data_IF_794465543702
#
_entry.id   IF_794465543702
#
_cell.length_a   1.000
_cell.length_b   1.000
_cell.length_c   1.000
_cell.angle_alpha   90.00
_cell.angle_beta   90.00
_cell.angle_gamma   90.00
#
_symmetry.space_group_name_H-M   'P 1'
#
loop_
_entity.id
_entity.type
_entity.pdbx_description
1 polymer ?
#
# COMPACT_ATOMS: atom_id res chain seq x y z
N UNK A 1 5.50 7.44 20.19
CA UNK A 1 4.49 7.19 20.28
C UNK A 1 2.70 7.33 19.41
N UNK A 2 3.34 9.06 19.22
CA UNK A 2 2.09 10.04 19.33
C UNK A 2 1.52 9.56 17.55
N UNK A 3 2.54 10.01 17.39
CA UNK A 3 2.27 10.23 15.31
C UNK A 3 1.69 8.93 14.62
N UNK A 4 2.48 7.49 15.16
CA UNK A 4 1.54 6.53 14.89
C UNK A 4 0.62 5.99 15.25
N UNK A 5 -0.21 6.49 16.12
CA UNK A 5 -1.71 6.18 16.19
C UNK A 5 -2.43 7.08 15.11
N UNK A 6 -2.16 8.32 15.38
CA UNK A 6 -3.20 9.04 13.99
C UNK A 6 -2.86 8.68 12.55
N UNK A 7 -1.77 8.09 12.29
CA UNK A 7 -1.48 7.26 10.86
C UNK A 7 -2.44 5.99 10.77
N UNK A 8 -2.50 5.34 11.78
CA UNK A 8 -3.28 4.21 11.42
C UNK A 8 -4.84 4.65 11.31
N UNK A 9 -5.12 5.72 11.83
CA UNK A 9 -6.45 6.25 11.50
C UNK A 9 -6.90 6.58 10.18
N UNK A 10 -6.06 7.03 9.64
CA UNK A 10 -5.65 7.76 8.29
C UNK A 10 -6.15 6.56 7.20
N UNK A 11 -4.95 5.18 7.78
CA UNK A 11 -5.13 3.93 6.23
C UNK A 11 -6.52 3.25 6.73
N UNK A 12 -7.00 3.60 7.69
CA UNK A 12 -8.08 2.58 8.09
C UNK A 12 -10.08 3.24 7.08
N UNK A 13 -9.63 4.58 7.30
CA UNK A 13 -10.34 5.42 6.90
C UNK A 13 -11.17 5.32 5.55
N UNK A 14 -9.79 5.38 4.87
CA UNK A 14 -10.26 5.78 3.14
C UNK A 14 -10.43 4.32 2.24
N UNK A 15 -10.73 3.17 3.10
CA UNK A 15 -11.26 2.03 2.45
C UNK A 15 -12.38 1.80 2.79
N UNK A 16 -13.47 2.84 3.41
CA UNK A 16 -14.54 2.41 3.70
C UNK A 16 -15.50 3.62 2.73
N UNK A 17 -15.87 2.89 1.51
CA UNK A 17 -16.83 3.54 0.57
C UNK A 17 -18.41 3.40 1.50
N UNK A 18 -19.23 4.43 2.24
CA UNK A 18 -20.58 3.87 2.60
C UNK A 18 -21.40 4.70 1.53
N UNK A 19 -22.66 4.93 2.05
CA UNK A 19 -23.73 5.28 1.07
C UNK A 19 -24.44 6.17 2.76
N UNK A 20 -24.09 7.06 2.77
CA UNK A 20 -24.87 7.73 3.89
C UNK A 20 -25.94 8.53 3.98
N UNK A 21 -26.96 8.80 4.78
CA UNK A 21 -28.24 9.51 4.97
C UNK A 21 -27.97 10.57 6.08
N UNK A 22 -28.79 11.59 5.64
CA UNK A 22 -28.79 12.85 6.26
C UNK A 22 -28.23 13.06 8.13
N UNK A 23 -26.66 14.38 8.13
CA UNK A 23 -26.62 14.53 9.16
C UNK A 23 -25.73 14.01 9.93
N UNK A 24 -23.84 14.03 9.11
CA UNK A 24 -23.03 12.89 10.36
C UNK A 24 -22.00 14.15 10.99
N UNK A 25 -22.87 14.22 12.52
CA UNK A 25 -21.78 14.69 13.34
C UNK A 25 -20.98 13.71 13.99
N UNK A 26 -19.88 13.49 13.27
CA UNK A 26 -18.81 12.99 13.74
C UNK A 26 -18.54 13.48 15.38
N UNK A 27 -18.24 12.77 16.98
CA UNK A 27 -17.31 13.64 17.60
C UNK A 27 -16.57 13.90 17.46
N UNK A 28 -16.11 15.33 18.10
CA UNK A 28 -14.97 15.84 18.30
C UNK A 28 -13.83 15.12 18.42
N UNK A 29 -12.50 15.01 17.48
CA UNK A 29 -11.44 13.49 17.85
C UNK A 29 -10.12 14.34 18.62
N UNK A 30 -10.01 14.24 19.70
CA UNK A 30 -8.79 14.73 20.10
C UNK A 30 -7.76 13.81 19.15
N UNK A 31 -6.61 14.15 18.93
CA UNK A 31 -5.57 13.31 18.42
C UNK A 31 -4.40 13.46 19.28
N UNK A 32 -4.52 14.10 20.69
CA UNK A 32 -3.79 13.77 21.18
C UNK A 32 -4.28 12.66 22.70
N UNK A 33 -5.59 12.14 22.78
CA UNK A 33 -6.29 11.21 23.24
C UNK A 33 -6.17 10.00 22.50
N UNK A 34 -5.03 8.93 22.85
CA UNK A 34 -4.72 7.69 22.86
C UNK A 34 -6.28 6.63 22.61
N UNK A 35 -6.93 7.08 23.59
CA UNK A 35 -8.21 6.30 23.63
C UNK A 35 -9.27 6.23 22.40
N UNK A 36 -9.62 7.65 22.62
CA UNK A 36 -10.37 8.25 21.44
C UNK A 36 -9.75 7.58 20.08
N UNK A 37 -8.40 7.83 19.81
CA UNK A 37 -7.82 7.48 18.13
C UNK A 37 -8.26 5.73 18.19
N UNK A 38 -8.03 4.95 19.61
CA UNK A 38 -8.34 3.87 19.68
C UNK A 38 -9.37 3.25 19.37
N UNK A 39 -10.12 4.06 20.03
CA UNK A 39 -11.85 3.77 19.70
C UNK A 39 -12.48 3.87 18.33
N UNK A 40 -11.91 5.26 17.37
CA UNK A 40 -12.11 5.44 15.92
C UNK A 40 -11.59 4.37 15.19
N UNK A 41 -10.06 4.07 15.88
CA UNK A 41 -9.81 2.95 14.44
C UNK A 41 -10.66 1.60 14.79
N UNK A 42 -11.01 1.23 15.74
CA UNK A 42 -11.74 0.09 16.32
C UNK A 42 -13.04 0.18 15.52
N UNK A 43 -13.86 1.46 15.73
CA UNK A 43 -15.27 1.95 14.86
C UNK A 43 -14.87 1.50 13.18
N UNK A 44 -13.63 2.23 12.68
CA UNK A 44 -13.15 1.79 11.57
C UNK A 44 -12.86 0.80 10.76
N UNK A 45 -12.70 -0.24 11.59
CA UNK A 45 -12.13 -1.87 11.40
C UNK A 45 -13.07 -2.23 11.49
N UNK A 46 -14.09 -1.96 12.43
CA UNK A 46 -15.59 -3.20 12.78
C UNK A 46 -16.30 -2.88 11.34
N UNK A 47 -16.36 -1.29 10.80
CA UNK A 47 -17.16 -1.39 9.74
C UNK A 47 -16.16 -2.21 8.39
N UNK A 48 -15.12 -1.89 8.41
CA UNK A 48 -14.37 -2.44 6.96
C UNK A 48 -14.65 -4.07 6.78
N UNK A 49 -14.51 -4.38 8.66
CA UNK A 49 -14.94 -6.14 8.79
C UNK A 49 -16.49 -6.25 8.40
N UNK A 50 -17.50 -5.29 8.13
CA UNK A 50 -18.98 -5.41 8.23
C UNK A 50 -19.16 -5.92 6.43
N UNK A 51 -18.42 -5.70 5.24
CA UNK A 51 -17.96 -5.80 3.91
C UNK A 51 -17.75 -6.87 3.46
N UNK A 52 -16.65 -7.81 5.06
CA UNK A 52 -16.49 -9.23 4.31
C UNK A 52 -16.83 -10.51 4.53
N UNK A 53 -17.28 -10.84 3.51
CA UNK A 53 -18.05 -12.36 3.04
C UNK A 53 -17.07 -13.13 3.56
N UNK A 54 -17.28 -13.84 4.53
CA UNK A 54 -15.90 -15.62 3.76
C UNK A 54 -16.35 -16.23 2.87
N UNK A 55 -15.32 -16.40 1.90
CA UNK A 55 -15.48 -17.20 1.01
C UNK A 55 -14.19 -17.90 0.77
N UNK A 56 -14.17 -19.07 -0.30
CA UNK A 56 -12.86 -19.96 -0.40
C UNK A 56 -11.66 -19.13 -0.68
N UNK A 57 -11.85 -17.56 -1.18
CA UNK A 57 -10.61 -16.92 -1.66
C UNK A 57 -10.06 -16.24 -0.51
N UNK A 58 -10.83 -15.92 0.52
CA UNK A 58 -10.23 -15.38 1.71
C UNK A 58 -10.19 -13.73 1.31
N UNK A 59 -10.90 -13.42 0.06
CA UNK A 59 -11.14 -11.56 -0.22
C UNK A 59 -12.43 -10.77 0.55
N UNK A 60 -12.44 -9.61 -0.11
CA UNK A 60 -13.52 -9.12 0.07
C UNK A 60 -14.35 -9.46 -1.29
N UNK A 61 -16.21 -8.44 -0.62
CA UNK A 61 -16.60 -8.04 -2.23
C UNK A 61 -15.84 -7.71 -3.61
N UNK A 62 -15.69 -8.12 -4.55
CA UNK A 62 -14.39 -7.90 -5.28
C UNK A 62 -15.56 -6.49 -6.10
N UNK A 63 -16.96 -6.74 -5.95
CA UNK A 63 -17.37 -5.29 -6.51
C UNK A 63 -17.44 -3.97 -5.58
N UNK A 64 -17.00 -4.33 -4.52
CA UNK A 64 -16.85 -3.10 -3.52
C UNK A 64 -15.60 -2.84 -3.06
N UNK A 65 -14.30 -4.16 -3.00
CA UNK A 65 -13.09 -3.92 -2.50
C UNK A 65 -11.99 -4.88 -3.27
N UNK A 66 -11.52 -4.08 -4.58
CA UNK A 66 -10.88 -4.83 -5.35
C UNK A 66 -9.85 -5.98 -5.04
N UNK A 67 -9.46 -6.91 -5.43
CA UNK A 67 -8.49 -8.11 -4.54
C UNK A 67 -7.21 -7.30 -4.09
N UNK A 68 -6.84 -6.44 -4.60
CA UNK A 68 -5.39 -5.90 -4.25
C UNK A 68 -5.47 -5.00 -3.13
N UNK A 69 -6.65 -4.04 -2.75
CA UNK A 69 -7.21 -4.10 -1.59
C UNK A 69 -7.47 -4.55 -0.56
N UNK A 70 -8.05 -5.49 -1.28
CA UNK A 70 -8.71 -7.34 0.51
C UNK A 70 -7.10 -7.30 0.88
N UNK A 71 -5.69 -7.15 -0.06
CA UNK A 71 -4.13 -7.65 0.28
C UNK A 71 -4.01 -6.08 1.48
N UNK A 72 -4.25 -5.09 0.97
CA UNK A 72 -3.85 -3.67 2.06
C UNK A 72 -4.83 -4.14 2.93
N UNK A 73 -6.10 -4.60 3.10
CA UNK A 73 -6.59 -4.21 4.15
C UNK A 73 -6.06 -5.72 5.47
N UNK A 74 -5.61 -6.79 5.07
CA UNK A 74 -5.25 -7.87 5.81
C UNK A 74 -3.90 -7.56 6.40
N UNK A 75 -3.16 -6.95 5.62
CA UNK A 75 -1.94 -6.38 6.13
C UNK A 75 -2.55 -5.14 7.47
N UNK A 76 -2.76 -4.18 7.20
CA UNK A 76 -3.88 -3.37 8.37
C UNK A 76 -4.11 -4.08 9.37
N UNK A 77 -5.03 -5.00 9.60
CA UNK A 77 -5.12 -5.80 10.59
C UNK A 77 -3.48 -5.89 11.78
N UNK A 78 -2.68 -6.73 11.50
CA UNK A 78 -1.35 -6.78 11.77
C UNK A 78 -0.84 -5.56 12.41
N UNK A 79 -0.87 -4.43 11.96
CA UNK A 79 -0.27 -3.08 11.92
C UNK A 79 -1.57 -2.44 13.14
N UNK A 80 -2.79 -2.84 13.21
CA UNK A 80 -3.63 -2.15 14.28
C UNK A 80 -3.42 -3.06 15.28
N UNK A 81 -3.11 -4.23 15.29
CA UNK A 81 -3.06 -5.30 16.25
C UNK A 81 -1.84 -4.98 17.17
N UNK A 82 -1.28 -4.69 16.66
CA UNK A 82 0.26 -4.53 16.67
C UNK A 82 0.06 -3.22 17.67
N UNK A 83 -0.48 -2.36 17.20
CA UNK A 83 -0.10 -0.75 17.82
C UNK A 83 -1.62 -0.84 18.87
N UNK A 84 -2.60 -1.64 19.15
CA UNK A 84 -3.67 -1.44 19.65
C UNK A 84 -3.90 -2.60 20.92
N UNK A 85 -2.92 -3.35 20.54
CA UNK A 85 -3.37 -4.67 21.28
C UNK A 85 -4.74 -5.31 21.07
N UNK A 86 -5.29 -5.09 20.26
CA UNK A 86 -6.94 -5.64 19.92
C UNK A 86 -6.16 -6.68 18.30
N UNK A 87 -6.61 -7.90 18.61
CA UNK A 87 -6.06 -9.13 18.23
C UNK A 87 -7.92 -9.85 17.64
N UNK A 88 -8.79 -9.19 17.78
CA UNK A 88 -10.02 -9.54 17.78
C UNK A 88 -10.59 -10.57 16.14
N UNK A 89 -9.62 -9.90 15.34
CA UNK A 89 -9.74 -10.34 13.75
C UNK A 89 -8.90 -11.03 13.14
N UNK A 90 -7.75 -11.59 13.55
CA UNK A 90 -6.43 -12.35 13.58
C UNK A 90 -6.47 -13.57 13.21
N UNK A 91 -7.34 -14.35 13.33
CA UNK A 91 -8.34 -15.41 13.13
C UNK A 91 -8.52 -15.32 11.59
N UNK A 92 -9.58 -14.69 11.59
CA UNK A 92 -10.25 -14.36 10.61
C UNK A 92 -8.78 -14.16 9.24
N UNK A 93 -7.48 -13.08 9.32
CA UNK A 93 -7.14 -12.83 8.65
C UNK A 93 -6.56 -13.49 8.09
N UNK A 94 -6.16 -14.93 9.54
CA UNK A 94 -5.04 -15.51 9.00
C UNK A 94 -5.17 -16.94 7.94
N UNK A 95 -6.82 -17.03 8.10
CA UNK A 95 -7.53 -18.21 7.72
C UNK A 95 -7.81 -17.36 5.43
N UNK A 96 -8.23 -16.03 5.64
CA UNK A 96 -8.32 -14.97 4.44
C UNK A 96 -7.05 -15.18 3.91
N UNK A 97 -5.53 -15.05 4.51
CA UNK A 97 -4.21 -15.37 3.88
C UNK A 97 -3.83 -16.17 3.59
N UNK A 98 -4.00 -17.54 4.16
CA UNK A 98 -3.63 -19.35 3.68
C UNK A 98 -4.96 -19.47 2.63
N UNK A 99 -6.16 -18.65 2.29
CA UNK A 99 -6.89 -19.09 1.54
C UNK A 99 -5.87 -18.52 0.18
N UNK A 100 -6.16 -17.44 0.12
CA UNK A 100 -5.62 -16.36 -0.89
C UNK A 100 -4.63 -17.17 -1.67
N UNK A 101 -3.14 -17.80 -0.61
CA UNK A 101 -1.78 -18.64 -1.20
C UNK A 101 -2.53 -19.74 -1.59
N UNK A 102 -3.55 -19.57 -2.13
CA UNK A 102 -4.10 -21.27 -2.94
C UNK A 102 -4.18 -22.46 -1.83
N UNK A 103 -4.39 -22.30 -0.68
CA UNK A 103 -4.36 -23.20 0.70
C UNK A 103 -3.32 -24.15 0.69
N UNK A 104 -3.40 -25.75 0.64
CA UNK A 104 -2.55 -26.47 0.36
C UNK A 104 -0.94 -26.34 -0.41
N UNK A 105 -1.59 -25.44 -1.33
CA UNK A 105 -0.18 -25.14 -2.71
C UNK A 105 0.78 -23.96 -2.18
N UNK A 106 0.29 -23.01 -1.43
CA UNK A 106 1.51 -22.16 -0.10
C UNK A 106 2.08 -21.41 -1.34
N UNK A 107 1.13 -21.16 -2.60
CA UNK A 107 2.25 -20.33 -3.69
C UNK A 107 0.74 -19.21 -4.30
N UNK A 108 1.26 -18.28 -4.61
CA UNK A 108 0.62 -16.93 -4.76
C UNK A 108 0.15 -17.01 -6.40
N UNK A 109 0.85 -17.56 -7.06
CA UNK A 109 1.52 -17.69 -8.39
C UNK A 109 0.85 -18.62 -8.98
N UNK A 110 -0.70 -18.76 -9.35
CA UNK A 110 -1.28 -20.16 -10.78
C UNK A 110 -0.35 -20.83 -11.21
N UNK A 111 0.23 -21.84 -11.87
CA UNK A 111 0.96 -22.59 -12.43
C UNK A 111 0.98 -21.81 -13.79
N UNK A 112 1.86 -21.37 -14.56
CA UNK A 112 2.00 -20.88 -15.50
C UNK A 112 1.04 -19.69 -15.92
N UNK A 113 0.92 -18.83 -14.93
CA UNK A 113 0.30 -17.58 -14.55
C UNK A 113 1.32 -16.30 -15.50
N UNK A 114 0.77 -15.85 -16.66
CA UNK A 114 1.40 -14.76 -17.69
C UNK A 114 0.97 -13.85 -17.38
N UNK A 115 -0.37 -13.96 -17.28
CA UNK A 115 -1.31 -12.65 -17.12
C UNK A 115 -1.48 -11.58 -15.97
N UNK A 116 -0.54 -11.61 -15.45
CA UNK A 116 -0.29 -11.21 -14.09
C UNK A 116 0.41 -9.90 -13.85
N UNK A 117 0.80 -8.83 -12.70
CA UNK A 117 2.03 -7.87 -12.23
C UNK A 117 2.26 -8.79 -11.55
N UNK A 118 3.44 -7.74 -11.46
CA UNK A 118 4.72 -8.03 -10.37
C UNK A 118 4.76 -7.35 -8.93
N UNK A 119 3.80 -5.91 -9.41
CA UNK A 119 3.66 -5.76 -7.86
C UNK A 119 2.03 -6.36 -7.10
N UNK A 120 1.14 -6.79 -7.93
CA UNK A 120 0.17 -7.43 -7.58
C UNK A 120 0.49 -8.60 -7.18
N UNK A 121 1.56 -9.37 -6.84
CA UNK A 121 2.28 -10.87 -6.24
C UNK A 121 2.87 -9.46 -4.84
N UNK A 122 3.26 -8.93 -5.05
CA UNK A 122 3.99 -7.99 -3.59
C UNK A 122 3.07 -7.19 -3.27
N UNK A 123 1.67 -6.65 -4.03
CA UNK A 123 -0.29 -7.14 -3.36
C UNK A 123 -0.83 -7.15 -4.56
N UNK A 124 -1.97 -8.08 -4.05
CA UNK A 124 -2.81 -8.62 -4.68
C UNK A 124 -3.76 -7.83 -5.92
N UNK A 125 -3.93 -8.07 -6.98
CA UNK A 125 -4.72 -7.54 -7.73
C UNK A 125 -5.66 -8.42 -8.77
N UNK A 126 -6.24 -7.92 -9.74
CA UNK A 126 -7.55 -8.65 -10.65
C UNK A 126 -7.32 -8.25 -12.37
N UNK A 127 -7.87 -9.06 -13.02
CA UNK A 127 -8.20 -8.78 -14.64
C UNK A 127 -9.73 -9.41 -14.25
N UNK A 128 -10.45 -9.30 -15.26
CA UNK A 128 -11.57 -9.69 -15.42
C UNK A 128 -11.36 -11.40 -15.91
N UNK A 129 -12.36 -12.15 -15.89
CA UNK A 129 -12.45 -13.26 -16.33
C UNK A 129 -11.83 -14.72 -16.18
N UNK A 130 -10.41 -14.44 -15.39
CA UNK A 130 -10.15 -15.93 -14.91
C UNK A 130 -9.72 -15.96 -12.95
N UNK A 131 -9.81 -17.13 -12.61
CA UNK A 131 -10.07 -17.39 -11.21
C UNK A 131 -8.54 -16.87 -10.60
N UNK A 132 -7.68 -16.22 -11.04
CA UNK A 132 -6.69 -15.54 -10.25
C UNK A 132 -6.32 -15.78 -8.31
N UNK A 133 -5.98 -17.08 -8.00
CA UNK A 133 -5.54 -17.02 -6.86
C UNK A 133 -4.46 -16.41 -6.11
N UNK A 134 -4.82 -15.19 -5.95
CA UNK A 134 -2.95 -14.57 -5.25
C UNK A 134 -3.19 -13.79 -4.01
N UNK A 135 -2.65 -13.79 -3.19
CA UNK A 135 -2.11 -12.93 -2.52
C UNK A 135 -0.77 -12.47 -1.93
N UNK A 136 -0.94 -11.08 -1.31
CA UNK A 136 0.22 -10.38 -0.87
C UNK A 136 1.18 -10.89 0.05
N UNK A 137 2.62 -10.95 -0.40
CA UNK A 137 3.47 -11.21 0.49
C UNK A 137 4.34 -10.03 1.59
N UNK A 138 3.76 -8.95 1.10
CA UNK A 138 4.13 -7.94 2.41
C UNK A 138 3.21 -7.92 3.25
N UNK A 139 2.20 -8.88 3.32
CA UNK A 139 1.07 -9.17 3.93
C UNK A 139 1.74 -10.79 4.91
N UNK A 140 1.57 -11.48 4.39
CA UNK A 140 2.80 -13.07 4.61
C UNK A 140 4.07 -12.62 5.68
N UNK A 141 4.82 -11.16 5.06
CA UNK A 141 5.82 -10.79 6.05
C UNK A 141 5.63 -9.69 7.38
N UNK A 142 4.36 -9.32 7.21
CA UNK A 142 3.75 -9.03 8.24
C UNK A 142 3.00 -9.91 9.61
N UNK A 143 2.48 -11.10 9.05
CA UNK A 143 2.07 -12.23 9.50
C UNK A 143 3.67 -12.77 10.12
N UNK A 144 4.35 -13.28 9.45
CA UNK A 144 5.98 -13.70 10.09
C UNK A 144 6.29 -12.93 10.71
N UNK A 145 6.02 -11.35 10.75
CA UNK A 145 6.77 -10.32 11.58
C UNK A 145 5.83 -10.60 12.87
N UNK A 146 4.98 -10.54 12.73
CA UNK A 146 3.53 -10.50 13.89
C UNK A 146 3.84 -11.98 15.01
N UNK A 147 3.86 -13.06 14.28
CA UNK A 147 3.58 -14.25 15.05
C UNK A 147 5.31 -14.93 15.07
N UNK A 148 5.87 -14.50 14.44
CA UNK A 148 6.92 -15.03 14.49
C UNK A 148 8.21 -15.76 13.56
N UNK A 149 9.55 -15.90 13.23
CA UNK A 149 10.17 -16.71 12.45
C UNK A 149 9.69 -17.61 11.93
N UNK A 150 9.33 -18.67 12.93
CA UNK A 150 8.79 -20.07 12.56
C UNK A 150 7.30 -20.40 12.56
N UNK A 151 6.53 -19.59 12.81
CA UNK A 151 5.08 -19.42 12.93
C UNK A 151 4.97 -19.97 11.60
N UNK A 152 3.93 -21.12 11.16
CA UNK A 152 3.35 -21.91 10.46
C UNK A 152 1.95 -21.25 10.03
N UNK A 153 1.60 -21.45 8.82
CA UNK A 153 0.58 -21.72 8.11
C UNK A 153 -0.54 -22.54 8.56
N UNK A 154 -2.17 -22.22 8.79
CA UNK A 154 -2.48 -23.19 9.14
C UNK A 154 -2.84 -24.67 8.52
N UNK A 155 -2.74 -25.38 9.47
CA UNK A 155 -2.58 -26.63 8.78
C UNK A 155 -1.45 -27.03 7.55
N UNK A 156 -0.41 -26.64 8.20
CA UNK A 156 0.96 -27.10 7.06
C UNK A 156 1.97 -26.93 8.23
N UNK A 157 3.00 -27.53 7.55
CA UNK A 157 4.17 -26.95 8.04
C UNK A 157 5.30 -26.17 7.34
N UNK A 158 4.57 -25.36 6.53
CA UNK A 158 4.98 -24.46 5.65
C UNK A 158 4.89 -23.01 6.38
N UNK A 159 5.89 -21.89 6.47
CA UNK A 159 6.20 -20.77 7.39
C UNK A 159 5.78 -19.77 6.73
N UNK A 160 5.11 -18.76 7.18
CA UNK A 160 4.78 -16.87 6.70
C UNK A 160 5.93 -16.69 6.35
N UNK A 161 7.21 -16.79 6.52
CA UNK A 161 8.52 -16.43 6.06
C UNK A 161 8.73 -17.28 4.34
N UNK A 162 8.65 -18.76 4.55
CA UNK A 162 9.20 -19.12 2.97
C UNK A 162 7.93 -18.69 2.40
N UNK A 163 6.95 -18.26 2.88
CA UNK A 163 5.61 -18.07 1.36
C UNK A 163 6.27 -16.59 1.03
N UNK A 164 6.42 -15.87 2.15
CA UNK A 164 6.79 -14.41 1.53
C UNK A 164 8.11 -14.21 0.47
N UNK A 165 8.42 -15.33 1.31
CA UNK A 165 10.38 -15.38 0.24
C UNK A 165 9.99 -15.72 -1.36
N UNK A 166 9.38 -17.02 -0.91
CA UNK A 166 8.99 -17.76 -2.40
C UNK A 166 8.17 -16.35 -3.07
N UNK A 167 7.77 -15.69 -2.70
CA UNK A 167 7.20 -14.69 -3.88
C UNK A 167 7.71 -13.43 -3.84
N UNK A 168 8.74 -13.33 -3.20
CA UNK A 168 9.85 -12.32 -3.22
C UNK A 168 10.72 -12.74 -4.60
N UNK A 169 11.00 -14.55 -4.25
CA UNK A 169 11.52 -14.21 -5.35
C UNK A 169 11.14 -14.64 -6.68
N UNK A 170 10.15 -14.69 -6.92
CA UNK A 170 9.11 -14.85 -8.02
C UNK A 170 8.98 -13.51 -8.77
N UNK A 171 8.92 -12.51 -7.63
CA UNK A 171 8.58 -10.97 -8.61
C UNK A 171 10.14 -10.74 -8.85
N UNK A 172 11.28 -11.41 -8.38
CA UNK A 172 12.42 -10.89 -8.52
C UNK A 172 12.88 -11.74 -9.72
N UNK A 173 12.50 -12.81 -10.16
CA UNK A 173 12.66 -13.68 -11.13
C UNK A 173 12.10 -12.68 -12.91
N UNK A 174 11.64 -11.52 -12.33
CA UNK A 174 11.33 -10.77 -13.61
C UNK A 174 12.09 -9.99 -13.79
N UNK A 175 13.02 -9.82 -13.54
CA UNK A 175 14.64 -8.58 -14.04
C UNK A 175 15.39 -9.80 -15.40
N UNK A 176 14.99 -8.55 -16.13
CA UNK A 176 16.35 -8.47 -17.06
C UNK A 176 17.69 -7.27 -17.26
N UNK A 177 18.56 -7.49 -18.01
CA UNK A 177 19.57 -6.41 -18.67
C UNK A 177 18.59 -5.10 -19.09
N UNK A 178 17.62 -5.38 -19.69
CA UNK A 178 16.92 -4.22 -20.25
C UNK A 178 16.80 -3.10 -19.59
N UNK A 179 17.48 -1.32 -20.43
CA UNK A 179 17.67 -0.43 -19.57
C UNK A 179 18.63 -0.39 -18.12
N UNK A 180 19.73 -1.15 -18.27
CA UNK A 180 20.47 -1.51 -16.96
C UNK A 180 20.03 -2.26 -15.68
N UNK A 181 18.73 -2.94 -15.99
CA UNK A 181 18.19 -3.77 -14.99
C UNK A 181 16.43 -3.81 -14.60
N UNK A 182 16.02 -3.75 -13.33
CA UNK A 182 14.88 -3.65 -12.96
C UNK A 182 14.03 -4.62 -12.59
N UNK A 183 12.51 -4.47 -12.66
CA UNK A 183 11.79 -5.32 -12.60
C UNK A 183 10.63 -4.73 -13.40
N UNK A 184 9.93 -6.08 -14.04
CA UNK A 184 8.84 -5.61 -15.06
C UNK A 184 7.53 -5.85 -14.18
N UNK A 185 7.02 -4.52 -14.50
CA UNK A 185 5.34 -4.57 -14.07
C UNK A 185 4.81 -5.70 -14.30
N UNK A 186 4.13 -6.18 -15.62
CA UNK A 186 3.54 -7.34 -16.35
C UNK A 186 3.92 -8.28 -16.51
N UNK A 187 3.80 -9.58 -16.21
CA UNK A 187 4.61 -10.61 -16.56
C UNK A 187 4.62 -11.59 -17.99
N UNK A 188 3.85 -11.10 -18.97
CA UNK A 188 3.54 -11.53 -20.05
C UNK A 188 4.23 -10.96 -20.74
N UNK A 189 5.59 -10.69 -21.53
CA UNK A 189 6.68 -9.67 -22.45
C UNK A 189 5.77 -9.88 -23.85
N UNK A 190 5.09 -10.44 -24.33
CA UNK A 190 3.86 -10.82 -25.07
C UNK A 190 3.20 -9.56 -25.33
N UNK A 191 2.41 -9.32 -23.96
CA UNK A 191 1.60 -7.99 -23.64
C UNK A 191 1.99 -6.73 -23.78
N UNK A 192 1.42 -5.62 -24.59
CA UNK A 192 1.89 -4.29 -24.84
C UNK A 192 2.68 -3.85 -22.93
N UNK A 193 1.78 -4.39 -22.21
CA UNK A 193 2.34 -3.69 -20.45
C UNK A 193 3.50 -4.31 -20.21
N UNK A 194 3.80 -6.29 -21.01
CA UNK A 194 5.00 -6.36 -20.59
C UNK A 194 6.46 -5.71 -20.52
N UNK A 195 6.41 -4.51 -21.37
CA UNK A 195 7.65 -3.52 -22.00
C UNK A 195 7.71 -2.51 -20.58
N UNK A 196 7.11 -2.25 -19.45
CA UNK A 196 6.33 -1.51 -18.65
C UNK A 196 7.45 -1.88 -17.26
N UNK A 197 8.76 -1.25 -16.60
CA UNK A 197 8.83 -1.18 -15.67
C UNK A 197 8.56 0.50 -14.76
N UNK A 198 7.39 -0.58 -13.77
CA UNK A 198 6.69 0.65 -12.73
C UNK A 198 7.66 0.16 -11.85
N UNK A 199 7.76 2.33 -11.12
CA UNK A 199 8.32 2.72 -9.53
C UNK A 199 7.73 1.91 -8.50
N UNK A 200 6.21 1.40 -8.42
CA UNK A 200 5.32 0.83 -7.42
C UNK A 200 6.17 -0.49 -7.17
N UNK A 201 6.14 -1.16 -8.75
CA UNK A 201 7.20 -2.59 -8.55
C UNK A 201 8.17 -2.79 -7.43
N UNK A 202 9.16 -1.87 -8.39
CA UNK A 202 10.38 -1.51 -7.56
C UNK A 202 10.53 -1.67 -5.83
N UNK A 203 9.45 -0.34 -5.53
CA UNK A 203 9.61 -0.18 -4.14
C UNK A 203 9.08 -0.80 -2.96
N UNK A 204 8.21 -1.57 -3.72
CA UNK A 204 7.50 -3.07 -3.47
C UNK A 204 8.50 -4.23 -2.81
N UNK A 205 9.39 -4.76 -3.89
CA UNK A 205 10.26 -5.38 -4.19
C UNK A 205 11.28 -5.15 -2.79
N UNK A 206 12.14 -4.03 -2.96
CA UNK A 206 12.48 -3.58 -1.87
C UNK A 206 11.85 -3.28 -0.25
N UNK A 207 10.69 -2.86 -0.09
CA UNK A 207 10.34 -3.02 1.43
C UNK A 207 9.83 -4.49 1.71
N UNK A 208 10.13 -5.09 0.86
CA UNK A 208 9.61 -6.66 1.23
C UNK A 208 11.62 -7.32 1.23
N UNK A 209 11.84 -6.98 0.57
CA UNK A 209 13.35 -7.85 0.61
C UNK A 209 14.21 -7.12 2.10
N UNK A 210 14.17 -5.98 2.15
CA UNK A 210 14.12 -5.46 3.69
C UNK A 210 13.80 -6.01 4.81
N UNK A 211 12.38 -6.14 4.75
CA UNK A 211 11.51 -6.87 5.93
C UNK A 211 11.23 -8.59 5.79
N UNK A 212 12.17 -9.15 4.79
CA UNK A 212 12.79 -10.65 4.86
C UNK A 212 13.79 -11.03 5.64
N UNK A 213 14.54 -9.70 5.00
CA UNK A 213 16.36 -10.11 5.94
C UNK A 213 15.82 -9.90 7.45
N UNK A 214 14.76 -8.80 7.51
CA UNK A 214 14.83 -8.53 9.01
C UNK A 214 14.69 -10.38 10.12
N UNK A 215 13.73 -11.13 9.46
CA UNK A 215 13.17 -12.03 9.68
C UNK A 215 14.35 -13.00 9.59
N UNK A 216 15.10 -13.30 8.22
CA UNK A 216 15.82 -14.38 8.32
C UNK A 216 17.12 -14.02 8.15
N UNK A 217 17.51 -12.67 8.51
CA UNK A 217 19.27 -12.46 8.16
C UNK A 217 19.82 -13.07 7.03
N UNK A 218 19.33 -13.12 5.81
CA UNK A 218 19.63 -13.65 4.99
C UNK A 218 20.44 -12.01 4.10
N UNK A 219 21.54 -12.29 3.69
CA UNK A 219 22.42 -11.43 3.47
C UNK A 219 21.94 -11.34 1.61
N UNK A 220 21.34 -12.40 0.87
CA UNK A 220 21.02 -12.08 -0.68
C UNK A 220 20.22 -11.32 -0.75
N UNK A 221 19.02 -11.46 -0.08
CA UNK A 221 18.04 -11.05 0.16
C UNK A 221 17.90 -9.33 0.24
N UNK A 222 18.62 -9.25 1.23
CA UNK A 222 18.68 -7.61 1.44
C UNK A 222 20.19 -6.62 0.32
N UNK A 223 20.95 -7.69 -0.10
CA UNK A 223 21.55 -7.29 -1.53
C UNK A 223 21.09 -7.35 -2.91
N UNK A 224 19.54 -8.11 -2.92
CA UNK A 224 18.81 -7.85 -3.80
C UNK A 224 17.88 -6.41 -4.23
N UNK A 225 17.49 -6.63 -2.71
CA UNK A 225 16.96 -5.27 -2.26
C UNK A 225 17.76 -3.75 -2.75
N UNK A 226 19.35 -3.72 -2.13
CA UNK A 226 19.77 -3.00 -2.37
C UNK A 226 20.41 -2.40 -4.03
N UNK A 227 20.64 -3.50 -4.33
CA UNK A 227 20.54 -3.39 -6.19
C UNK A 227 19.48 -3.20 -6.33
N UNK A 228 18.06 -2.97 -6.64
CA UNK A 228 17.17 -2.63 -7.10
C UNK A 228 17.08 -1.32 -6.98
N UNK A 229 16.86 -1.01 -5.28
CA UNK A 229 17.38 0.82 -5.47
C UNK A 229 18.47 1.51 -5.84
N UNK A 230 19.32 1.19 -6.04
CA UNK A 230 20.74 1.33 -6.85
C UNK A 230 20.05 1.76 -8.28
N UNK A 231 19.61 1.24 -9.14
CA UNK A 231 18.98 0.68 -10.25
C UNK A 231 17.92 2.04 -10.17
N UNK A 232 16.99 1.97 -9.60
CA UNK A 232 16.03 2.72 -9.69
C UNK A 232 16.21 4.31 -9.39
N UNK A 233 17.51 4.55 -8.69
CA UNK A 233 18.40 5.94 -8.49
C UNK A 233 19.18 5.97 -9.83
N UNK A 234 19.88 5.29 -10.73
CA UNK A 234 20.99 5.32 -11.75
C UNK A 234 20.17 5.44 -12.43
N UNK A 235 18.97 5.17 -13.03
CA UNK A 235 17.56 4.87 -13.89
C UNK A 235 17.62 5.97 -14.63
N UNK A 236 17.45 7.02 -13.17
CA UNK A 236 16.71 8.40 -13.35
C UNK A 236 14.74 8.22 -13.22
N UNK A 237 14.45 6.89 -12.41
CA UNK A 237 12.76 7.21 -12.20
C UNK A 237 13.11 7.83 -10.79
N UNK A 238 13.99 7.63 -9.84
CA UNK A 238 13.90 8.59 -8.50
C UNK A 238 14.49 9.43 -8.96
N UNK A 239 14.52 10.69 -8.19
CA UNK A 239 16.00 11.81 -8.38
C UNK A 239 15.79 12.18 -6.77
N UNK A 240 16.72 11.92 -5.94
CA UNK A 240 17.59 12.31 -4.77
C UNK A 240 17.78 13.59 -4.47
N UNK A 241 17.94 14.77 -5.64
CA UNK A 241 18.29 16.27 -5.16
C UNK A 241 16.93 16.98 -5.11
N UNK A 242 16.28 16.53 -5.94
CA UNK A 242 14.81 17.22 -6.52
C UNK A 242 13.38 16.58 -5.82
N UNK A 243 13.73 15.02 -5.24
CA UNK A 243 12.59 14.62 -4.84
C UNK A 243 11.63 13.99 -6.07
N UNK A 244 11.81 14.19 -7.15
CA UNK A 244 11.07 13.94 -8.42
C UNK A 244 10.89 12.60 -8.40
N UNK A 245 10.25 11.87 -8.61
CA UNK A 245 9.54 10.34 -8.48
C UNK A 245 8.94 10.30 -10.18
N UNK A 246 9.45 9.30 -11.45
CA UNK A 246 8.68 8.96 -12.41
C UNK A 246 7.78 7.49 -12.07
N UNK A 247 6.48 7.48 -12.43
CA UNK A 247 5.65 6.34 -12.59
C UNK A 247 6.33 5.14 -12.97
N UNK A 248 7.15 5.54 -13.79
CA UNK A 248 7.99 3.86 -14.33
C UNK A 248 8.88 4.56 -15.99
N UNK A 249 9.06 3.24 -16.61
CA UNK A 249 10.04 3.40 -17.98
C UNK A 249 9.65 2.26 -18.65
N UNK A 250 9.32 2.72 -19.83
CA UNK A 250 9.07 2.03 -21.23
C UNK A 250 10.78 1.32 -21.51
N UNK A 251 11.22 -0.25 -21.24
CA UNK A 251 11.77 -0.95 -21.35
C UNK A 251 11.94 -1.31 -23.30
N UNK A 252 10.98 -0.42 -24.30
CA UNK A 252 11.19 -0.28 -25.43
C UNK A 252 12.58 0.44 -25.63
N UNK A 253 12.38 1.84 -25.13
CA UNK A 253 13.13 3.30 -25.14
C UNK A 253 13.00 3.16 -23.64
N UNK A 254 14.25 3.73 -23.25
CA UNK A 254 14.79 3.05 -21.27
C UNK A 254 14.78 4.81 -21.35
N UNK A 255 14.47 5.54 -21.84
CA UNK A 255 14.36 7.09 -21.79
C UNK A 255 12.80 7.41 -21.72
N UNK A 256 11.95 6.47 -22.04
CA UNK A 256 10.39 7.02 -22.26
C UNK A 256 10.02 6.83 -21.00
N UNK A 257 10.13 7.97 -19.91
CA UNK A 257 9.42 7.79 -18.68
C UNK A 257 7.67 8.35 -18.57
N UNK A 258 7.21 7.58 -18.00
CA UNK A 258 5.74 8.21 -17.60
C UNK A 258 5.83 9.19 -16.45
N UNK A 259 5.65 9.92 -16.60
CA UNK A 259 5.43 11.05 -15.72
C UNK A 259 4.74 11.57 -14.83
N UNK A 260 3.49 10.80 -14.63
CA UNK A 260 2.70 10.26 -13.52
C UNK A 260 2.79 10.45 -12.12
N UNK A 261 2.48 11.71 -11.34
CA UNK A 261 2.16 11.74 -10.07
C UNK A 261 1.22 11.34 -9.31
N UNK A 262 1.34 9.99 -8.45
CA UNK A 262 1.01 9.38 -7.54
C UNK A 262 1.23 9.50 -6.25
N UNK A 263 0.51 9.65 -5.15
CA UNK A 263 0.60 9.33 -3.78
C UNK A 263 1.59 8.59 -3.20
N UNK A 264 0.58 6.86 -4.09
CA UNK A 264 1.12 5.80 -3.45
C UNK A 264 2.78 5.49 -4.02
N UNK A 265 2.99 5.59 -5.18
CA UNK A 265 4.60 6.11 -5.11
C UNK A 265 5.65 6.62 -4.40
N UNK A 266 5.13 7.64 -3.69
CA UNK A 266 5.99 8.63 -2.66
C UNK A 266 5.55 7.53 -1.47
N UNK A 267 4.66 7.31 -1.18
CA UNK A 267 3.97 6.51 0.31
C UNK A 267 5.33 5.30 0.17
N UNK A 268 5.27 4.16 -0.64
CA UNK A 268 5.97 3.80 -0.93
C UNK A 268 7.68 3.16 -1.07
N UNK A 269 8.07 4.15 -1.86
CA UNK A 269 9.21 4.96 -1.56
C UNK A 269 10.02 4.92 -0.51
N UNK A 270 8.85 6.02 0.27
CA UNK A 270 9.68 6.45 1.67
C UNK A 270 9.41 5.20 2.66
N UNK A 271 9.07 4.58 3.03
CA UNK A 271 8.67 3.14 3.67
C UNK A 271 9.37 2.61 3.66
N UNK A 272 9.95 1.97 1.88
CA UNK A 272 10.83 1.85 1.56
C UNK A 272 12.24 2.01 2.17
N UNK A 273 12.96 3.29 1.79
CA UNK A 273 13.43 3.83 2.94
C UNK A 273 13.67 3.68 4.57
N UNK A 274 12.58 3.68 5.06
CA UNK A 274 12.46 3.43 6.08
C UNK A 274 12.81 1.83 7.12
N UNK A 275 12.27 0.79 5.90
CA UNK A 275 12.56 -0.44 6.31
C UNK A 275 14.11 -0.78 5.66
N UNK A 276 14.80 -0.18 5.02
CA UNK A 276 16.09 -0.15 4.58
C UNK A 276 16.99 0.12 5.81
N UNK A 277 16.63 1.32 6.39
CA UNK A 277 17.32 1.90 7.22
C UNK A 277 16.61 0.81 8.51
N UNK A 278 15.72 0.36 9.22
CA UNK A 278 16.01 -0.33 10.10
C UNK A 278 16.74 -1.76 9.83
N UNK A 279 16.71 -2.66 8.42
CA UNK A 279 17.46 -3.53 7.78
C UNK A 279 19.00 -3.35 8.24
N UNK A 280 19.76 -2.19 8.19
CA UNK A 280 21.04 -1.77 8.24
C UNK A 280 21.41 -1.21 9.27
N UNK A 281 20.79 -0.18 9.75
CA UNK A 281 21.30 1.14 10.69
C UNK A 281 21.93 1.83 9.55
N UNK A 282 21.79 1.84 8.56
CA UNK A 282 22.23 3.38 7.66
C UNK A 282 21.62 4.49 7.62
N UNK A 283 22.16 5.21 8.07
CA UNK A 283 21.49 6.78 8.21
C UNK A 283 20.94 7.46 6.64
N UNK A 284 22.42 6.92 5.76
CA UNK A 284 21.98 7.90 4.73
C UNK A 284 20.41 7.00 3.90
N UNK A 285 20.32 5.89 3.85
CA UNK A 285 18.20 5.97 3.56
C UNK A 285 17.41 6.95 4.02
N UNK A 286 17.40 7.26 5.26
CA UNK A 286 16.70 8.32 5.98
C UNK A 286 17.28 10.05 5.20
N UNK A 287 18.06 9.88 5.42
CA UNK A 287 18.57 11.32 4.14
C UNK A 287 18.09 11.33 3.13
N UNK A 288 17.92 10.25 2.23
CA UNK A 288 17.65 10.05 0.94
C UNK A 288 16.01 10.49 0.89
N UNK A 289 15.48 9.79 2.01
CA UNK A 289 14.12 10.16 2.24
C UNK A 289 13.58 11.66 2.06
N UNK A 290 14.07 12.39 2.77
CA UNK A 290 14.06 13.51 3.31
C UNK A 290 13.31 14.58 1.66
N UNK A 291 14.42 14.87 0.53
CA UNK A 291 13.26 15.29 -0.64
C UNK A 291 12.00 14.60 -1.33
N UNK A 292 11.88 13.85 -1.22
CA UNK A 292 10.89 12.42 -1.29
C UNK A 292 9.47 13.12 -0.41
N UNK A 293 9.77 13.33 0.52
CA UNK A 293 8.81 13.79 2.00
C UNK A 293 8.34 14.85 1.17
N UNK A 294 9.57 16.01 1.55
CA UNK A 294 9.34 17.23 1.31
C UNK A 294 8.51 17.37 -0.35
N UNK A 295 9.21 17.03 -1.68
CA UNK A 295 8.35 17.07 -2.46
C UNK A 295 6.70 16.40 -2.79
N UNK A 296 6.34 15.59 -1.82
CA UNK A 296 5.29 14.73 -1.79
C UNK A 296 3.86 15.44 -0.99
N UNK A 297 4.67 15.78 0.28
CA UNK A 297 3.95 17.02 0.95
C UNK A 297 3.38 18.29 0.38
N UNK A 298 4.78 18.89 -0.18
CA UNK A 298 3.82 19.75 -0.92
C UNK A 298 2.76 19.55 -1.96
N UNK A 299 2.98 18.31 -2.98
CA UNK A 299 2.02 18.18 -4.28
C UNK A 299 0.93 17.39 -3.76
N UNK A 300 0.90 16.33 -2.43
CA UNK A 300 -0.19 16.23 -1.79
C UNK A 300 -1.03 16.22 -0.95
N UNK A 301 -0.28 17.20 -0.27
CA UNK A 301 -1.01 17.70 1.24
C UNK A 301 -0.32 19.63 0.80
N UNK A 302 -1.00 20.26 -0.09
CA UNK A 302 -0.96 20.93 -1.03
C UNK A 302 -1.55 22.70 -0.03
N UNK A 303 -1.53 23.69 -0.23
CA UNK A 303 -2.45 24.93 0.08
C UNK A 303 -3.59 25.06 -0.45
N UNK A 304 -4.05 24.33 -1.73
CA UNK A 304 -5.28 24.00 -2.43
C UNK A 304 -6.08 23.00 -2.18
N UNK A 305 -5.59 22.06 -0.90
CA UNK A 305 -6.40 21.09 -0.57
C UNK A 305 -6.49 20.99 1.33
N UNK A 306 -5.78 22.80 1.26
CA UNK A 306 -5.83 23.22 3.08
C UNK A 306 -4.60 22.06 3.74
N UNK A 307 -3.74 21.42 2.89
CA UNK A 307 -3.25 20.94 3.82
C UNK A 307 -3.41 19.26 3.98
N UNK A 308 -4.39 18.99 3.51
CA UNK A 308 -4.93 17.21 3.37
C UNK A 308 -4.51 16.36 2.41
N UNK A 309 -4.34 15.35 2.39
CA UNK A 309 -3.65 14.58 1.44
C UNK A 309 -5.19 13.77 0.47
N UNK A 310 -4.45 14.66 -1.26
CA UNK A 310 -5.47 14.38 -1.76
C UNK A 310 -4.86 13.59 -3.43
N UNK A 311 -5.05 13.30 -4.30
CA UNK A 311 -4.82 13.18 -4.96
C UNK A 311 -4.71 13.90 -6.67
N UNK A 312 -3.68 14.18 -7.04
CA UNK A 312 -4.15 15.53 -7.86
C UNK A 312 -5.45 14.61 -9.16
N UNK A 313 -5.96 13.88 -9.30
CA UNK A 313 -7.15 13.35 -9.98
C UNK A 313 -8.83 13.79 -9.43
N UNK A 314 -8.31 14.09 -7.97
CA UNK A 314 -9.57 14.38 -7.67
C UNK A 314 -10.15 16.13 -7.96
N UNK A 315 -9.43 16.83 -8.67
CA UNK A 315 -10.02 17.44 -9.65
C UNK A 315 -10.65 17.70 -10.77
N UNK A 316 -10.20 16.32 -10.78
CA UNK A 316 -11.59 15.86 -12.25
C UNK A 316 -12.40 14.23 -11.86
N UNK A 317 -11.28 13.64 -11.94
CA UNK A 317 -11.92 12.11 -11.48
C UNK A 317 -11.15 11.17 -11.60
N UNK A 318 -10.89 10.51 -10.33
CA UNK A 318 -10.09 9.52 -10.07
C UNK A 318 -11.21 7.85 -10.35
N UNK A 319 -9.88 7.08 -11.01
CA UNK A 319 -10.55 5.66 -10.74
C UNK A 319 -10.66 5.06 -9.57
N UNK A 320 -11.01 4.21 -9.28
CA UNK A 320 -11.04 3.38 -7.80
C UNK A 320 -9.83 3.15 -7.32
N UNK A 321 -9.32 2.61 -7.87
CA UNK A 321 -7.66 2.45 -7.62
C UNK A 321 -7.27 3.27 -7.20
N UNK A 322 -6.81 4.82 -8.27
CA UNK A 322 -6.33 5.90 -7.70
C UNK A 322 -6.79 6.24 -6.27
N UNK A 323 -8.15 6.44 -5.77
CA UNK A 323 -8.83 6.42 -4.63
C UNK A 323 -8.29 5.79 -3.61
N UNK A 324 -7.90 4.93 -3.59
CA UNK A 324 -7.15 4.16 -2.25
C UNK A 324 -5.75 4.29 -2.35
N UNK A 325 -5.10 5.15 -2.93
CA UNK A 325 -3.45 5.31 -3.10
C UNK A 325 -3.48 6.18 -1.89
N UNK A 326 -3.57 7.34 -1.59
CA UNK A 326 -3.49 7.67 -0.31
C UNK A 326 -3.27 6.63 1.00
N UNK A 327 -4.09 6.20 0.94
CA UNK A 327 -4.42 4.90 2.32
C UNK A 327 -2.87 4.72 2.10
N UNK A 328 -2.40 4.12 1.14
CA UNK A 328 -0.71 3.95 0.89
C UNK A 328 0.38 4.61 1.22
N UNK A 329 0.29 5.75 0.80
CA UNK A 329 0.87 6.86 1.30
C UNK A 329 0.85 7.69 3.07
N UNK A 330 0.16 7.11 3.36
CA UNK A 330 -0.29 7.80 5.05
C UNK A 330 0.18 6.42 5.36
N UNK A 331 0.07 5.50 5.13
CA UNK A 331 1.15 4.02 6.14
C UNK A 331 2.18 4.40 6.23
N UNK A 332 2.83 4.37 4.82
CA UNK A 332 4.06 4.36 4.81
C UNK A 332 4.58 5.67 5.08
N UNK A 333 4.20 6.89 5.65
CA UNK A 333 4.38 8.01 6.15
C UNK A 333 4.49 7.67 7.93
N UNK A 334 3.61 6.80 8.22
CA UNK A 334 4.22 6.03 9.70
C UNK A 334 4.79 5.49 10.11
N UNK A 335 5.56 4.58 8.89
CA UNK A 335 7.13 3.77 8.96
C UNK A 335 8.23 4.60 8.93
N UNK A 336 8.09 6.01 8.05
CA UNK A 336 9.06 6.51 8.23
C UNK A 336 9.35 7.53 9.80
N UNK A 337 8.09 7.89 9.98
CA UNK A 337 8.17 8.55 11.28
C UNK A 337 8.57 7.72 12.35
N UNK A 338 8.48 6.64 12.60
CA UNK A 338 8.86 5.34 13.57
C UNK A 338 10.44 5.54 13.71
N UNK A 339 10.60 5.43 12.25
CA UNK A 339 12.67 4.85 11.86
C UNK A 339 13.13 6.69 12.01
N UNK A 340 12.72 7.97 11.47
CA UNK A 340 13.69 9.17 11.54
C UNK A 340 13.39 9.53 12.73
N UNK A 341 14.37 9.83 13.01
CA UNK A 341 15.02 11.19 14.07
C UNK A 341 14.99 12.50 14.32
N UNK A 342 15.11 12.79 12.69
CA UNK A 342 14.65 14.26 12.47
C UNK A 342 13.41 14.99 12.49
N UNK A 343 13.44 15.76 13.40
CA UNK A 343 12.16 16.27 13.77
C UNK A 343 11.86 17.03 12.91
N UNK A 344 12.49 17.77 11.88
CA UNK A 344 11.69 18.27 10.57
C UNK A 344 10.51 17.20 9.75
N UNK A 345 11.27 16.16 9.82
CA UNK A 345 10.97 14.92 8.91
C UNK A 345 9.52 14.67 9.99
N UNK A 346 9.41 14.69 10.99
CA UNK A 346 8.19 14.22 12.10
C UNK A 346 7.66 15.51 11.98
N UNK A 347 7.94 16.28 12.15
CA UNK A 347 6.68 17.43 12.31
C UNK A 347 5.81 17.43 10.88
N UNK A 348 7.03 17.60 9.77
CA UNK A 348 5.84 17.74 8.13
C UNK A 348 5.14 16.07 8.11
N UNK A 349 5.46 15.25 8.65
CA UNK A 349 4.42 14.07 8.35
C UNK A 349 3.15 13.84 9.56
N UNK A 350 3.62 14.32 10.85
CA UNK A 350 2.61 14.39 11.97
C UNK A 350 1.57 15.76 10.95
N UNK A 351 2.33 17.02 10.90
CA UNK A 351 1.57 18.14 9.83
C UNK A 351 0.26 17.64 8.99
N UNK A 352 0.82 16.93 8.18
CA UNK A 352 0.30 16.23 6.97
C UNK A 352 -0.93 15.00 7.17
N UNK A 353 -0.89 14.09 8.04
CA UNK A 353 -1.60 13.53 8.95
C UNK A 353 -2.36 14.28 9.37
N UNK A 354 -2.08 14.66 10.51
CA UNK A 354 -3.37 15.32 11.61
C UNK A 354 -4.29 15.97 10.97
N UNK A 355 -4.07 17.14 9.58
CA UNK A 355 -4.19 17.79 9.16
C UNK A 355 -5.53 17.00 8.27
N UNK A 356 -4.75 15.99 7.49
CA UNK A 356 -5.65 14.89 7.11
C UNK A 356 -7.34 14.26 7.95
N UNK A 357 -6.26 13.64 9.43
CA UNK A 357 -7.34 13.18 9.87
C UNK A 357 -8.57 13.86 10.50
N UNK A 358 -8.35 15.43 10.96
CA UNK A 358 -9.24 16.41 11.35
C UNK A 358 -10.43 16.58 10.34
N UNK A 359 -9.52 16.95 8.90
CA UNK A 359 -10.63 17.08 7.74
C UNK A 359 -11.32 15.74 7.53
N UNK A 360 -10.99 14.24 7.52
CA UNK A 360 -12.14 13.52 7.62
C UNK A 360 -12.73 13.35 8.45
N UNK A 361 -12.73 13.29 9.79
CA UNK A 361 -13.66 13.55 11.27
C UNK A 361 -14.42 14.55 10.86
N UNK A 362 -14.49 15.91 10.50
CA UNK A 362 -14.78 17.16 9.78
C UNK A 362 -15.91 16.75 9.23
N UNK A 363 -15.31 16.18 7.69
CA UNK A 363 -16.04 16.30 6.40
C UNK A 363 -16.32 15.28 5.71
N UNK A 364 -15.96 13.96 6.12
CA UNK A 364 -15.81 12.94 4.89
C UNK A 364 -16.60 11.94 5.69
N UNK A 365 -16.42 11.56 7.28
CA UNK A 365 -16.67 10.53 7.85
C UNK A 365 -18.44 10.49 8.43
N UNK A 366 -18.75 9.90 8.83
CA UNK A 366 -20.25 9.82 8.81
C UNK A 366 -19.77 9.28 11.01
N UNK A 367 -20.38 8.79 11.68
CA UNK A 367 -20.69 8.64 13.10
C UNK A 367 -20.35 7.66 13.05
N UNK A 368 -20.25 6.29 12.38
CA UNK A 368 -19.88 5.28 12.69
C UNK A 368 -18.54 4.92 11.96
N UNK A 369 -18.16 6.10 10.98
CA UNK A 369 -16.54 6.32 10.85
C UNK A 369 -16.61 5.48 9.66
N UNK A 370 -17.82 5.68 8.90
CA UNK A 370 -17.64 5.42 7.20
C UNK A 370 -17.35 6.23 6.71
N UNK A 371 -16.61 6.34 5.57
CA UNK A 371 -15.32 8.00 5.30
C UNK A 371 -15.51 7.58 3.58
N UNK A 372 -15.75 9.09 3.38
CA UNK A 372 -15.81 9.13 1.27
C UNK A 372 -14.57 8.94 1.08
N UNK A 373 -14.41 8.87 0.28
CA UNK A 373 -12.77 8.94 -1.06
C UNK A 373 -12.26 10.15 -0.69
N UNK A 374 -13.10 11.41 -1.21
CA UNK A 374 -12.66 12.38 -1.00
C UNK A 374 -12.37 13.17 0.44
N UNK A 375 -11.38 13.34 0.81
CA UNK A 375 -10.60 14.50 2.52
C UNK A 375 -11.27 15.79 2.82
N UNK A 376 -10.40 16.57 1.61
CA UNK A 376 -10.28 17.75 1.54
C UNK A 376 -11.71 18.81 1.65
N UNK A 377 -12.70 18.12 1.32
CA UNK A 377 -14.47 18.64 0.45
C UNK A 377 -15.74 18.36 1.33
N UNK A 378 -16.14 19.39 2.11
CA UNK A 378 -17.63 19.14 3.04
C UNK A 378 -18.31 18.84 1.97
N UNK A 379 -19.27 18.00 2.46
CA UNK A 379 -20.31 17.10 1.96
C UNK A 379 -20.65 16.29 0.31
N UNK A 380 -18.86 15.63 0.49
CA UNK A 380 -19.68 14.31 -0.42
C UNK A 380 -19.13 13.11 0.25
N UNK A 381 -20.05 13.07 1.61
CA UNK A 381 -20.98 11.95 1.33
C UNK A 381 -22.21 11.61 0.45
N UNK A 382 -21.92 11.43 -0.68
CA UNK A 382 -23.05 11.44 -1.82
C UNK A 382 -23.43 10.05 -2.02
N UNK A 383 -24.42 9.84 -2.16
CA UNK A 383 -25.67 8.72 -1.80
C UNK A 383 -25.04 7.38 -2.87
N UNK A 384 -24.20 7.97 -3.94
CA UNK A 384 -24.35 6.98 -4.73
C UNK A 384 -22.59 7.11 -5.32
N UNK A 385 -22.69 5.40 -5.24
CA UNK A 385 -21.61 4.63 -6.13
C UNK A 385 -22.49 4.94 -7.61
N UNK A 386 -21.91 5.53 -8.44
CA UNK A 386 -22.46 5.54 -9.89
C UNK A 386 -22.89 3.92 -10.15
N UNK A 387 -24.39 3.53 -10.50
CA UNK A 387 -24.83 2.42 -10.90
C UNK A 387 -24.14 2.03 -12.45
N UNK A 388 -23.10 1.79 -12.74
CA UNK A 388 -22.26 1.33 -13.92
C UNK A 388 -21.15 1.83 -13.80
N UNK A 389 -20.17 1.60 -13.07
CA UNK A 389 -18.68 1.22 -13.41
C UNK A 389 -18.66 -0.47 -13.53
N UNK A 390 -19.11 -0.98 -14.42
CA UNK A 390 -18.74 -2.08 -14.96
C UNK A 390 -18.27 -1.87 -16.06
N UNK A 391 -17.24 -2.34 -16.41
CA UNK A 391 -16.51 -2.61 -17.77
C UNK A 391 -16.25 -1.07 -18.44
N UNK A 392 -15.32 -0.51 -18.35
CA UNK A 392 -14.00 0.04 -19.65
C UNK A 392 -13.03 -0.77 -19.59
N UNK A 393 -12.63 -1.39 -20.61
CA UNK A 393 -10.94 -1.44 -20.43
C UNK A 393 -10.15 -0.74 -20.63
N UNK A 394 -9.06 -0.82 -20.16
CA UNK A 394 -8.26 0.32 -20.58
C UNK A 394 -8.24 0.27 -21.50
N UNK A 395 -8.34 1.70 -22.31
CA UNK A 395 -8.56 2.33 -23.85
C UNK A 395 -6.68 2.42 -23.93
N UNK A 396 -6.68 1.44 -24.88
CA UNK A 396 -5.16 1.59 -25.95
C UNK A 396 -5.60 3.54 -26.17
N UNK A 397 -4.87 4.35 -25.24
CA UNK A 397 -4.79 5.75 -25.48
C UNK A 397 -3.98 5.93 -26.69
N UNK A 398 -3.58 5.74 -27.84
CA UNK A 398 -2.55 6.61 -28.55
C UNK A 398 -2.70 7.96 -28.35
N UNK A 399 -1.46 8.42 -27.35
CA UNK A 399 -0.98 9.53 -27.28
C UNK A 399 0.47 9.65 -26.99
#
# INVERSE_FOLDING_TARGET
MRGANVIILVSLLSMTAATVSDQPQVPSLDLHDFQQLKQAARAAMGNLMSYFIPNSRGSFNETLTPWHESGMIWGMHFDYARWTGDTQYLDTVTRALFNQSNGARHNFLAPGAKEQWNDDILWPNQVDGFPSQVANPRLIVAAAEFYGRDSTLPNSNETWINLADKTYQQAGSQRDDKCGGGIYWYRDRADPRGSYKSSITHFEFISQGARNYLITKDPQTLHQAKHILDWVISSGLANPRTGLLMDGVSSKNCTDFITFQWSYNYGQLLGSLAWMHRATGDQRFLDMAAPYLDYSARTFASSNTSGVIAELCETTSCSRDQQGFKAVYARNLAYLHQETTNITMKQTIEKVIDTSVQAMASHSCDSNWNCAAIWSAKNHLTTELPPNIITTPFMTTNQ
#
